data_IF_132594332319
#
_entry.id   IF_132594332319
#
_cell.length_a   1.000
_cell.length_b   1.000
_cell.length_c   1.000
_cell.angle_alpha   90.00
_cell.angle_beta   90.00
_cell.angle_gamma   90.00
#
_symmetry.space_group_name_H-M   'P 1'
#
loop_
_entity.id
_entity.type
_entity.pdbx_description
1 polymer ?
#
# COMPACT_ATOMS: atom_id res chain seq x y z
N UNK A 1 -19.86 30.31 2.43
CA UNK A 1 -20.90 31.10 2.66
C UNK A 1 -21.48 31.52 4.24
N UNK A 2 -20.73 32.40 4.17
CA UNK A 2 -20.34 33.13 5.60
C UNK A 2 -22.10 32.60 6.50
N UNK A 3 -22.46 31.81 7.23
CA UNK A 3 -23.57 31.95 7.75
C UNK A 3 -23.53 33.14 8.57
N UNK A 4 -23.97 34.62 8.31
CA UNK A 4 -24.63 35.21 9.12
C UNK A 4 -25.47 34.81 10.24
N UNK A 5 -25.22 34.48 11.64
CA UNK A 5 -25.65 34.33 12.59
C UNK A 5 -27.05 34.91 12.90
N UNK A 6 -27.86 34.67 13.20
CA UNK A 6 -29.17 35.01 13.16
C UNK A 6 -29.88 36.38 12.61
N UNK A 7 -29.93 36.15 11.31
CA UNK A 7 -30.65 37.08 10.49
C UNK A 7 -31.87 36.54 10.14
N UNK A 8 -33.38 37.22 10.62
CA UNK A 8 -34.99 37.06 10.46
C UNK A 8 -34.70 36.61 8.85
N UNK A 9 -35.86 35.52 8.55
CA UNK A 9 -35.93 35.17 7.18
C UNK A 9 -36.41 36.21 5.80
N UNK A 10 -36.73 36.92 6.21
CA UNK A 10 -37.12 38.26 5.49
C UNK A 10 -36.09 39.20 4.79
N UNK A 11 -34.92 39.50 6.11
CA UNK A 11 -33.54 40.50 5.46
C UNK A 11 -32.93 39.06 5.33
N UNK A 12 -33.11 37.99 5.26
CA UNK A 12 -32.19 36.65 4.19
C UNK A 12 -32.39 36.48 3.62
N UNK A 13 -33.83 36.55 2.64
CA UNK A 13 -34.17 36.26 1.77
C UNK A 13 -33.32 37.23 0.83
N UNK A 14 -33.57 39.29 1.07
CA UNK A 14 -32.76 40.21 0.32
C UNK A 14 -31.11 39.84 -0.05
N UNK A 15 -30.82 39.27 1.11
CA UNK A 15 -28.94 38.62 0.95
C UNK A 15 -28.85 37.65 -0.17
N UNK A 16 -30.09 36.50 0.01
CA UNK A 16 -29.77 34.97 -0.57
C UNK A 16 -30.14 35.82 -2.21
N UNK A 17 -30.82 36.53 -2.53
CA UNK A 17 -30.53 37.19 -3.69
C UNK A 17 -29.32 37.73 -4.75
N UNK A 18 -27.85 37.58 -3.63
CA UNK A 18 -26.69 37.73 -4.03
C UNK A 18 -26.04 36.02 -4.67
N UNK A 19 -26.12 35.70 -5.33
CA UNK A 19 -25.17 36.54 -6.94
C UNK A 19 -26.44 36.73 -7.70
N UNK A 20 -26.13 37.88 -8.54
CA UNK A 20 -26.66 37.95 -9.51
C UNK A 20 -26.75 37.04 -11.21
N UNK A 21 -25.75 36.00 -11.01
CA UNK A 21 -25.45 35.00 -11.89
C UNK A 21 -24.41 34.32 -11.65
N UNK A 22 -24.91 32.75 -11.59
CA UNK A 22 -23.79 31.41 -11.24
C UNK A 22 -23.55 30.84 -12.56
N UNK A 23 -22.05 31.47 -12.38
CA UNK A 23 -21.59 30.23 -14.06
C UNK A 23 -21.84 28.99 -13.42
N UNK A 24 -21.69 28.51 -14.98
CA UNK A 24 -21.31 26.68 -14.38
C UNK A 24 -19.89 26.61 -14.34
N UNK A 25 -19.64 25.30 -13.56
CA UNK A 25 -18.61 25.01 -13.43
C UNK A 25 -17.67 24.98 -13.97
N UNK A 26 -16.26 25.74 -13.91
CA UNK A 26 -15.25 25.99 -15.00
C UNK A 26 -14.06 24.63 -15.01
N UNK A 27 -14.37 24.17 -16.63
CA UNK A 27 -13.94 22.60 -16.68
C UNK A 27 -12.41 23.10 -16.59
N UNK A 28 -11.57 22.09 -15.89
CA UNK A 28 -10.03 22.28 -15.24
C UNK A 28 -9.85 21.26 -16.60
N UNK A 29 -9.28 22.22 -17.66
CA UNK A 29 -8.55 21.65 -18.51
C UNK A 29 -7.33 21.79 -18.63
N UNK A 30 -6.84 21.03 -17.71
CA UNK A 30 -5.22 21.02 -17.19
C UNK A 30 -4.50 19.62 -18.10
N UNK A 31 -4.39 19.56 -19.04
CA UNK A 31 -3.76 18.24 -20.49
C UNK A 31 -2.42 17.34 -19.39
N UNK A 32 -1.66 18.42 -18.54
CA UNK A 32 -0.59 18.60 -17.90
C UNK A 32 -1.19 17.16 -16.51
N UNK A 33 -2.19 17.39 -16.40
CA UNK A 33 -2.77 16.93 -14.86
C UNK A 33 -3.04 15.43 -15.22
N UNK A 34 -3.61 15.72 -16.43
CA UNK A 34 -4.74 13.69 -16.79
C UNK A 34 -3.44 13.42 -17.30
N UNK A 35 -2.24 13.20 -17.83
CA UNK A 35 -1.39 13.03 -18.02
C UNK A 35 -0.68 12.10 -16.93
N UNK A 36 0.06 12.65 -15.85
CA UNK A 36 0.41 12.54 -14.39
C UNK A 36 -0.03 11.80 -13.64
N UNK A 37 -1.57 12.32 -13.38
CA UNK A 37 -2.85 10.63 -12.90
C UNK A 37 -2.74 9.52 -13.45
N UNK A 38 -2.78 9.80 -14.89
CA UNK A 38 -2.98 8.40 -15.23
C UNK A 38 -2.05 7.65 -15.48
N UNK A 39 -0.44 8.21 -15.41
CA UNK A 39 0.76 7.16 -15.41
C UNK A 39 0.68 6.92 -13.82
N UNK A 40 0.01 6.91 -12.65
CA UNK A 40 0.17 6.68 -11.40
C UNK A 40 -0.77 5.89 -11.40
N UNK A 41 -1.85 6.09 -11.94
CA UNK A 41 -3.11 4.90 -12.23
C UNK A 41 -3.14 3.88 -12.50
N UNK A 42 -3.37 2.74 -11.97
CA UNK A 42 -3.37 1.17 -12.90
C UNK A 42 -5.32 0.71 -12.33
N UNK A 43 -5.67 0.00 -13.19
CA UNK A 43 -7.12 -0.11 -13.29
C UNK A 43 -7.18 -1.82 -12.67
N UNK A 44 -7.89 -1.99 -12.09
CA UNK A 44 -8.14 -3.77 -11.94
C UNK A 44 -8.87 -4.03 -12.76
N UNK A 45 -8.69 -5.37 -13.03
CA UNK A 45 -9.50 -6.38 -13.85
C UNK A 45 -10.66 -7.35 -13.34
N UNK A 46 -11.32 -7.48 -14.51
CA UNK A 46 -12.62 -8.53 -13.79
C UNK A 46 -13.80 -8.78 -14.48
N UNK A 47 -15.08 -8.82 -14.22
CA UNK A 47 -16.36 -8.81 -14.26
C UNK A 47 -16.65 -7.06 -13.20
N UNK A 48 -16.64 -7.42 -11.96
CA UNK A 48 -16.60 -6.52 -11.41
C UNK A 48 -15.65 -5.07 -11.40
N UNK A 49 -14.71 -4.86 -12.23
CA UNK A 49 -14.00 -3.63 -12.15
C UNK A 49 -14.50 -2.62 -12.90
N UNK A 50 -15.64 -2.53 -13.61
CA UNK A 50 -15.93 -1.22 -14.16
C UNK A 50 -17.35 -1.23 -13.87
N UNK A 51 -18.26 -0.42 -13.32
CA UNK A 51 -19.47 -0.08 -12.73
C UNK A 51 -20.09 0.67 -13.65
N UNK A 52 -21.32 0.92 -13.75
CA UNK A 52 -22.32 1.77 -13.88
C UNK A 52 -22.20 3.15 -13.14
N UNK A 53 -21.56 3.48 -12.13
CA UNK A 53 -21.68 4.83 -11.70
C UNK A 53 -20.36 4.89 -10.56
N UNK A 54 -19.68 5.85 -11.10
CA UNK A 54 -18.71 6.32 -9.76
C UNK A 54 -19.00 6.58 -8.34
N UNK A 55 -19.90 6.81 -7.91
CA UNK A 55 -19.95 6.48 -6.76
C UNK A 55 -19.97 5.32 -6.15
N UNK A 56 -19.52 3.99 -7.19
CA UNK A 56 -19.47 3.10 -6.72
C UNK A 56 -18.19 2.38 -6.85
N UNK A 57 -17.64 3.17 -7.48
CA UNK A 57 -15.69 2.78 -7.73
C UNK A 57 -15.34 3.66 -6.65
N UNK A 58 -13.98 2.63 -6.14
CA UNK A 58 -12.99 2.81 -5.16
C UNK A 58 -11.41 3.60 -6.13
N UNK A 59 -10.57 4.06 -5.53
CA UNK A 59 -9.09 3.83 -5.68
C UNK A 59 -8.28 3.63 -4.23
N UNK A 60 -7.82 2.83 -4.39
CA UNK A 60 -6.78 2.24 -3.53
C UNK A 60 -5.46 2.87 -3.78
N UNK A 61 -5.06 4.04 -2.48
CA UNK A 61 -3.84 4.72 -2.67
C UNK A 61 -2.68 3.84 -1.78
N UNK A 62 -1.75 3.95 -2.64
CA UNK A 62 -0.63 2.68 -2.51
C UNK A 62 0.67 3.64 -2.54
N UNK A 63 1.92 3.21 -2.21
CA UNK A 63 3.02 3.67 -1.84
C UNK A 63 3.48 3.57 -3.36
N UNK A 64 3.77 2.77 -4.28
CA UNK A 64 4.66 2.62 -5.34
C UNK A 64 4.45 1.15 -5.60
N UNK A 65 4.03 0.43 -6.89
CA UNK A 65 4.00 -0.57 -7.75
C UNK A 65 5.30 -1.24 -8.12
N UNK A 66 4.82 -2.31 -8.40
CA UNK A 66 6.28 -3.47 -8.81
C UNK A 66 5.47 -4.56 -9.61
N UNK A 67 6.01 -4.98 -11.04
CA UNK A 67 5.18 -5.64 -11.53
C UNK A 67 6.13 -7.59 -11.26
N UNK A 68 4.91 -8.49 -11.22
CA UNK A 68 5.68 -9.23 -10.55
C UNK A 68 6.18 -10.51 -11.68
N UNK A 69 7.28 -10.76 -12.06
CA UNK A 69 7.94 -11.63 -12.75
C UNK A 69 6.97 -12.63 -13.50
N UNK A 70 6.14 -13.67 -12.14
CA UNK A 70 5.51 -14.73 -12.86
C UNK A 70 4.31 -14.90 -13.49
N UNK A 71 3.87 -13.89 -12.95
CA UNK A 71 2.43 -13.42 -13.29
C UNK A 71 2.11 -11.96 -14.07
N UNK A 72 3.48 -11.36 -14.18
CA UNK A 72 2.50 -9.85 -15.35
C UNK A 72 2.19 -9.15 -14.54
N UNK A 73 1.29 -9.36 -13.33
CA UNK A 73 0.44 -8.60 -12.47
C UNK A 73 1.22 -7.21 -11.63
N UNK A 74 0.36 -6.44 -12.03
CA UNK A 74 1.35 -4.97 -10.85
C UNK A 74 0.59 -5.28 -9.11
N UNK A 75 1.97 -5.71 -8.59
CA UNK A 75 1.29 -5.28 -6.90
C UNK A 75 2.03 -4.11 -6.40
N UNK A 76 1.24 -3.74 -5.21
CA UNK A 76 1.91 -2.67 -4.67
C UNK A 76 2.87 -3.82 -3.48
N UNK A 77 4.35 -2.45 -3.77
CA UNK A 77 5.72 -2.68 -3.33
C UNK A 77 5.63 -2.86 -1.55
N UNK A 78 4.67 -2.59 -0.83
CA UNK A 78 4.48 -2.48 0.30
C UNK A 78 3.66 -3.50 0.70
N UNK A 79 4.05 -4.44 1.96
CA UNK A 79 3.39 -5.90 2.39
C UNK A 79 1.64 -5.37 3.28
N UNK A 80 1.66 -3.92 3.37
CA UNK A 80 0.38 -3.26 3.97
C UNK A 80 -1.00 -2.92 2.67
N UNK A 81 0.16 -2.03 2.32
CA UNK A 81 -0.82 -2.20 0.58
C UNK A 81 -0.75 -3.13 0.20
N UNK A 82 0.05 -4.38 -0.24
CA UNK A 82 -0.51 -5.30 -0.92
C UNK A 82 -1.27 -6.43 -0.26
N UNK A 83 -1.33 -6.70 0.86
CA UNK A 83 -2.77 -6.85 1.96
C UNK A 83 -3.88 -6.25 1.43
N UNK A 84 -3.89 -4.71 1.13
CA UNK A 84 -4.82 -4.72 1.39
C UNK A 84 -5.67 -4.62 -0.34
N UNK A 85 -5.01 -4.40 -0.92
CA UNK A 85 -4.80 -4.88 -2.56
C UNK A 85 -5.27 -5.97 -2.64
N UNK A 86 -5.10 -7.08 -2.24
CA UNK A 86 -5.69 -8.68 -2.11
C UNK A 86 -7.16 -9.03 -1.56
N UNK A 87 -6.88 -8.10 -0.57
CA UNK A 87 -8.45 -8.12 0.18
C UNK A 87 -9.03 -7.97 -0.38
N UNK A 88 -9.23 -6.49 -0.81
CA UNK A 88 -10.04 -5.64 -2.16
C UNK A 88 -10.30 -6.85 -3.06
N UNK A 89 -9.49 -7.39 -4.12
CA UNK A 89 -9.58 -8.35 -4.97
C UNK A 89 -10.41 -9.62 -4.17
N UNK A 90 -10.42 -10.00 -3.02
CA UNK A 90 -11.09 -11.17 -2.78
C UNK A 90 -12.70 -10.47 -2.60
N UNK A 91 -12.81 -9.44 -1.81
CA UNK A 91 -13.70 -8.47 -1.36
C UNK A 91 -14.91 -8.33 -2.76
N UNK A 92 -14.19 -7.73 -3.69
CA UNK A 92 -15.25 -7.10 -4.44
C UNK A 92 -15.11 -8.53 -5.86
N UNK A 93 -14.86 -9.61 -5.89
CA UNK A 93 -14.35 -10.52 -6.96
C UNK A 93 -13.38 -9.66 -8.38
N UNK A 94 -12.71 -9.22 -8.02
CA UNK A 94 -11.13 -8.14 -9.00
C UNK A 94 -10.07 -9.45 -9.09
N UNK A 95 -9.53 -8.96 -10.58
CA UNK A 95 -8.61 -9.77 -10.80
C UNK A 95 -7.18 -8.35 -11.06
N UNK A 96 -5.88 -8.36 -10.65
CA UNK A 96 -5.05 -7.63 -10.52
C UNK A 96 -5.21 -7.21 -12.09
N UNK A 97 -4.74 -5.93 -11.92
CA UNK A 97 -4.07 -5.31 -12.94
C UNK A 97 -2.68 -5.66 -13.46
N UNK A 98 -2.63 -4.99 -14.78
CA UNK A 98 -1.45 -5.65 -15.71
C UNK A 98 -0.96 -4.24 -16.04
N UNK A 99 0.52 -4.12 -16.78
CA UNK A 99 1.16 -2.83 -16.91
C UNK A 99 0.76 -2.47 -18.27
N UNK A 100 0.03 -2.99 -19.40
CA UNK A 100 -0.67 -2.93 -20.18
C UNK A 100 -1.64 -1.55 -20.28
N UNK A 101 -2.05 -1.39 -18.42
CA UNK A 101 -3.26 -0.68 -18.14
C UNK A 101 -2.89 0.14 -17.98
N UNK A 102 -1.30 0.46 -17.84
CA UNK A 102 -0.54 1.53 -17.15
C UNK A 102 0.02 2.67 -18.47
N UNK A 103 -0.63 2.34 -19.20
CA UNK A 103 -1.00 2.91 -20.58
C UNK A 103 -2.18 2.71 -21.25
N UNK A 104 -3.40 3.61 -20.85
CA UNK A 104 -4.16 3.89 -21.55
C UNK A 104 -4.29 2.36 -23.11
N UNK A 105 -4.69 1.40 -22.99
CA UNK A 105 -4.58 0.77 -24.26
C UNK A 105 -4.93 1.35 -25.68
N UNK A 106 -3.78 1.44 -26.53
CA UNK A 106 -3.68 2.09 -27.52
C UNK A 106 -5.27 3.14 -27.61
N UNK A 107 -5.09 4.31 -27.27
CA UNK A 107 -5.96 4.91 -27.79
C UNK A 107 -5.75 5.53 -29.08
N UNK A 108 -5.75 4.59 -30.13
CA UNK A 108 -5.97 5.61 -31.34
C UNK A 108 -6.64 6.76 -31.15
N UNK A 109 -6.43 7.45 -32.21
CA UNK A 109 -6.70 9.03 -32.24
C UNK A 109 -8.12 9.36 -33.06
N UNK A 110 -9.25 8.18 -32.84
CA UNK A 110 -10.31 8.28 -33.29
C UNK A 110 -11.55 7.60 -32.34
N UNK A 111 -11.66 8.13 -31.41
CA UNK A 111 -13.11 8.24 -31.46
C UNK A 111 -13.51 9.30 -30.45
N UNK A 112 -14.45 10.29 -30.49
CA UNK A 112 -15.05 11.18 -30.13
C UNK A 112 -15.30 11.05 -28.88
N UNK A 113 -15.30 11.53 -27.81
CA UNK A 113 -16.30 12.14 -26.49
C UNK A 113 -17.00 10.98 -25.96
N UNK A 114 -16.27 9.56 -25.58
CA UNK A 114 -17.24 8.50 -25.08
C UNK A 114 -16.32 8.22 -23.10
N UNK A 115 -17.34 9.07 -22.63
CA UNK A 115 -17.31 9.00 -21.46
C UNK A 115 -16.43 7.37 -21.28
N UNK A 116 -15.24 6.76 -20.66
CA UNK A 116 -14.72 6.08 -19.85
C UNK A 116 -15.66 5.57 -18.74
N UNK A 117 -16.10 4.49 -18.75
CA UNK A 117 -17.03 3.32 -17.85
C UNK A 117 -16.02 3.66 -16.33
N UNK A 118 -16.67 4.00 -15.59
CA UNK A 118 -15.95 4.17 -13.89
C UNK A 118 -15.32 2.69 -13.53
N UNK A 119 -14.13 2.87 -13.05
CA UNK A 119 -13.81 1.47 -12.92
C UNK A 119 -12.68 1.31 -11.40
N UNK A 120 -12.48 0.61 -10.73
CA UNK A 120 -11.62 0.79 -9.83
C UNK A 120 -10.89 0.47 -10.22
N UNK A 121 -9.08 1.15 -9.29
CA UNK A 121 -8.37 1.48 -9.50
C UNK A 121 -7.36 1.58 -8.19
N UNK A 122 -5.97 1.44 -8.91
CA UNK A 122 -5.24 1.71 -7.83
C UNK A 122 -4.00 2.46 -8.09
N UNK A 123 -3.71 3.49 -7.15
CA UNK A 123 -2.92 4.85 -7.25
C UNK A 123 -1.96 4.44 -6.66
N UNK A 124 -0.77 5.38 -7.52
CA UNK A 124 0.54 5.74 -6.54
C UNK A 124 0.42 7.17 -6.12
N UNK A 125 0.47 7.09 -4.69
CA UNK A 125 0.45 8.13 -3.77
C UNK A 125 1.94 8.79 -3.32
N UNK A 126 1.90 10.20 -2.83
CA UNK A 126 2.74 9.85 -1.62
C UNK A 126 1.95 9.76 -0.58
N UNK A 127 3.11 9.86 0.39
CA UNK A 127 2.47 9.35 2.09
C UNK A 127 1.76 10.88 2.37
N UNK A 128 2.36 11.86 2.10
CA UNK A 128 1.18 13.38 2.16
C UNK A 128 0.07 13.29 1.82
N UNK A 129 -0.29 12.92 1.27
CA UNK A 129 -1.58 12.43 0.48
C UNK A 129 -2.65 11.91 1.77
N UNK A 130 -2.20 11.32 2.97
CA UNK A 130 -3.09 10.65 3.72
C UNK A 130 -2.67 12.02 5.22
N UNK A 131 -3.70 12.15 5.50
CA UNK A 131 -3.64 12.87 6.95
C UNK A 131 -2.45 12.55 8.04
N UNK A 132 -2.89 11.37 8.39
CA UNK A 132 -2.11 10.42 9.48
C UNK A 132 -0.15 10.05 8.32
N UNK A 133 0.23 10.74 7.44
CA UNK A 133 1.24 10.17 6.60
C UNK A 133 1.17 9.06 5.51
N UNK A 134 0.63 8.11 6.40
CA UNK A 134 0.42 6.33 6.02
C UNK A 134 -0.51 6.02 5.06
N UNK A 135 0.23 4.74 4.30
CA UNK A 135 -0.78 4.54 2.86
C UNK A 135 -0.76 2.70 3.98
N UNK A 136 -1.92 2.65 3.17
CA UNK A 136 -2.79 2.81 2.16
C UNK A 136 -3.37 3.55 2.69
N UNK A 137 -4.76 4.06 1.83
CA UNK A 137 -5.38 4.58 2.18
C UNK A 137 -6.45 4.03 1.27
N UNK A 138 -7.69 4.58 1.36
CA UNK A 138 -9.10 3.80 0.40
C UNK A 138 -9.74 5.02 -0.10
N UNK A 139 -9.98 5.57 -0.93
CA UNK A 139 -10.53 6.73 -1.47
C UNK A 139 -12.11 5.83 -2.45
N UNK A 140 -13.30 5.93 -1.47
CA UNK A 140 -14.44 5.68 -2.23
C UNK A 140 -15.61 6.75 -2.93
N UNK A 141 -15.79 6.25 -3.66
CA UNK A 141 -17.45 7.04 -4.36
C UNK A 141 -16.59 8.92 -4.91
N UNK A 142 -17.07 9.12 -5.83
CA UNK A 142 -16.76 10.22 -6.83
C UNK A 142 -17.66 11.68 -6.16
N UNK A 143 -19.36 11.79 -6.20
CA UNK A 143 -19.61 12.85 -5.51
C UNK A 143 -19.95 12.89 -4.50
N UNK A 144 -19.96 11.79 -3.24
CA UNK A 144 -19.71 11.93 -1.87
C UNK A 144 -18.40 10.76 -2.00
N UNK A 145 -17.51 11.45 -1.34
CA UNK A 145 -15.77 11.16 -1.01
C UNK A 145 -15.60 10.82 0.13
N UNK A 146 -15.60 9.26 0.47
CA UNK A 146 -14.82 8.47 1.92
C UNK A 146 -13.88 8.53 1.35
N UNK A 147 -13.02 8.90 2.42
CA UNK A 147 -11.55 8.42 2.61
C UNK A 147 -11.23 7.67 3.75
N UNK A 148 -10.72 6.66 3.53
CA UNK A 148 -10.41 5.49 4.83
C UNK A 148 -8.55 5.88 5.30
N UNK A 149 -8.08 5.94 6.12
CA UNK A 149 -7.18 5.93 6.75
C UNK A 149 -6.80 4.48 6.73
N UNK A 150 -5.34 4.56 6.78
CA UNK A 150 -4.67 2.93 6.69
C UNK A 150 -5.09 2.19 8.36
N UNK A 151 -4.95 3.07 9.78
CA UNK A 151 -5.63 2.66 10.69
C UNK A 151 -7.40 1.76 10.13
N UNK A 152 -8.10 2.96 9.76
CA UNK A 152 -8.92 1.90 9.32
C UNK A 152 -9.92 0.92 8.85
N UNK A 153 -8.77 1.06 7.60
CA UNK A 153 -8.24 -0.34 6.67
C UNK A 153 -7.99 -1.61 7.64
N UNK A 154 -6.88 -1.36 8.03
CA UNK A 154 -6.47 -2.21 8.90
C UNK A 154 -7.65 -2.54 10.38
N UNK A 155 -8.36 -1.75 10.75
CA UNK A 155 -9.48 -2.15 11.66
C UNK A 155 -10.68 -3.19 10.66
N UNK A 156 -10.70 -2.71 9.86
CA UNK A 156 -12.09 -3.46 8.46
C UNK A 156 -11.52 -4.98 8.45
N UNK A 157 -10.06 -4.97 7.95
CA UNK A 157 -9.03 -6.37 7.61
C UNK A 157 -9.30 -7.48 8.90
N UNK A 158 -8.85 -6.23 10.02
CA UNK A 158 -8.85 -7.49 11.52
C UNK A 158 -10.03 -8.10 11.60
N UNK A 159 -11.17 -7.04 11.85
CA UNK A 159 -12.46 -7.46 11.94
C UNK A 159 -13.03 -8.89 11.12
N UNK A 160 -12.20 -8.70 10.05
CA UNK A 160 -12.73 -9.94 8.85
C UNK A 160 -12.06 -11.18 9.46
N UNK A 161 -10.95 -11.49 10.45
CA UNK A 161 -10.84 -12.86 10.58
C UNK A 161 -11.09 -13.35 12.06
N UNK A 162 -11.94 -14.40 11.22
CA UNK A 162 -12.95 -14.88 12.37
C UNK A 162 -11.89 -15.50 13.15
N UNK A 163 -11.47 -16.58 13.05
CA UNK A 163 -10.72 -17.49 13.80
C UNK A 163 -9.84 -17.15 14.59
N UNK A 164 -9.97 -17.36 16.01
CA UNK A 164 -8.88 -16.59 17.15
C UNK A 164 -7.46 -17.13 16.96
N UNK A 165 -7.29 -18.48 16.80
CA UNK A 165 -5.97 -18.79 16.21
C UNK A 165 -5.22 -17.30 15.28
N UNK A 166 -5.52 -17.38 13.84
CA UNK A 166 -5.53 -16.76 12.85
C UNK A 166 -5.01 -14.79 13.47
N UNK A 167 -6.28 -14.68 14.52
CA UNK A 167 -5.96 -13.56 14.55
C UNK A 167 -4.42 -12.96 15.26
N UNK A 168 -4.32 -14.14 16.48
CA UNK A 168 -2.84 -13.93 17.11
C UNK A 168 -1.85 -14.24 16.21
N UNK A 169 -1.94 -15.14 15.06
CA UNK A 169 -1.09 -15.36 13.57
C UNK A 169 -1.23 -14.40 12.58
N UNK A 170 -2.10 -13.37 12.75
CA UNK A 170 -2.14 -12.30 11.83
C UNK A 170 -1.63 -10.81 12.96
N UNK A 171 -1.99 -11.11 14.21
CA UNK A 171 -1.25 -10.22 14.85
C UNK A 171 0.44 -10.23 14.99
N UNK A 172 0.86 -11.91 14.97
CA UNK A 172 2.73 -11.63 15.33
C UNK A 172 3.37 -11.67 13.65
N UNK A 173 2.83 -11.66 12.12
CA UNK A 173 3.18 -10.79 11.37
C UNK A 173 3.22 -9.55 11.21
N UNK A 174 1.86 -8.68 11.60
CA UNK A 174 1.91 -7.66 11.41
C UNK A 174 2.64 -6.89 13.07
N UNK A 175 3.20 -7.74 13.78
CA UNK A 175 4.36 -7.31 14.72
C UNK A 175 5.82 -7.63 14.61
N UNK A 176 6.24 -8.91 14.34
CA UNK A 176 7.38 -9.31 14.31
C UNK A 176 8.16 -9.47 13.02
N UNK A 177 7.41 -9.96 12.43
CA UNK A 177 7.27 -9.57 10.55
C UNK A 177 7.62 -8.12 9.69
N UNK A 178 6.59 -7.66 10.29
CA UNK A 178 6.65 -6.25 9.69
C UNK A 178 7.77 -5.46 10.77
N UNK A 179 7.98 -5.41 11.76
CA UNK A 179 8.75 -5.05 12.59
C UNK A 179 10.62 -4.99 12.04
N UNK A 180 10.46 -6.65 11.56
CA UNK A 180 12.12 -7.15 10.57
C UNK A 180 11.70 -6.51 9.01
N UNK A 181 10.67 -6.36 8.16
CA UNK A 181 10.94 -5.65 6.88
C UNK A 181 10.89 -4.19 7.29
N UNK A 182 10.14 -3.44 8.61
CA UNK A 182 10.52 -1.97 8.47
C UNK A 182 12.29 -2.01 8.66
N UNK A 183 12.58 -2.97 9.86
CA UNK A 183 14.24 -2.59 10.36
C UNK A 183 15.05 -2.96 9.35
N UNK A 184 15.12 -3.81 8.56
CA UNK A 184 16.09 -4.24 7.21
C UNK A 184 15.38 -2.66 6.16
N UNK A 185 14.41 -2.43 5.78
CA UNK A 185 14.27 -1.52 4.69
C UNK A 185 15.14 0.13 5.27
N UNK A 186 14.59 0.82 6.47
CA UNK A 186 14.95 1.74 6.89
C UNK A 186 16.50 1.62 7.10
N UNK A 187 17.31 0.04 7.87
CA UNK A 187 18.45 0.57 8.51
C UNK A 187 19.46 -0.84 7.73
N UNK A 188 19.11 -1.57 7.39
CA UNK A 188 19.70 -2.42 6.78
C UNK A 188 20.09 -2.54 4.93
N UNK A 189 19.12 -1.39 4.61
CA UNK A 189 19.35 -1.69 2.98
C UNK A 189 19.92 -0.55 2.47
N UNK A 190 20.55 -0.33 1.28
CA UNK A 190 20.93 0.50 0.34
C UNK A 190 20.38 1.71 0.71
N UNK A 191 21.02 3.17 0.86
CA UNK A 191 20.37 4.28 1.15
C UNK A 191 19.11 4.80 -0.41
N UNK A 192 19.24 4.01 -1.66
CA UNK A 192 18.07 4.86 -2.03
C UNK A 192 16.89 3.87 -2.24
N UNK A 193 16.96 2.55 -1.34
CA UNK A 193 16.11 1.49 -1.40
C UNK A 193 14.79 1.91 -0.59
N UNK A 194 14.52 3.06 0.24
CA UNK A 194 13.55 3.00 1.26
C UNK A 194 12.78 4.27 -0.33
N UNK A 195 13.44 4.90 -1.00
CA UNK A 195 12.87 5.65 -1.67
C UNK A 195 12.44 4.89 -3.39
N UNK A 196 13.08 4.22 -3.69
CA UNK A 196 12.45 2.95 -4.71
C UNK A 196 11.19 2.27 -4.01
N UNK A 197 11.00 2.05 -2.56
CA UNK A 197 9.69 1.11 -1.97
C UNK A 197 8.84 2.19 -2.28
N UNK A 198 8.91 3.25 -1.55
CA UNK A 198 8.03 3.88 -0.87
C UNK A 198 7.69 5.57 -1.43
N UNK A 199 8.53 5.62 -2.55
CA UNK A 199 8.06 6.75 -3.33
C UNK A 199 8.08 6.77 -4.93
N UNK A 200 7.12 7.67 -4.88
CA UNK A 200 6.99 7.56 -7.00
C UNK A 200 7.98 7.92 -7.55
N UNK A 201 8.08 8.21 -8.30
CA UNK A 201 9.39 8.52 -9.05
C UNK A 201 10.50 9.59 -8.51
N UNK A 202 11.27 8.77 -7.95
CA UNK A 202 12.10 9.31 -6.85
C UNK A 202 13.46 9.23 -7.55
N UNK A 203 13.58 8.89 -9.14
CA UNK A 203 14.95 8.76 -9.73
C UNK A 203 15.24 10.46 -10.40
N UNK A 204 13.34 11.41 -10.75
CA UNK A 204 13.91 12.94 -11.79
C UNK A 204 14.25 13.41 -10.12
N UNK A 205 14.52 13.17 -8.41
CA UNK A 205 14.66 14.43 -7.50
C UNK A 205 16.49 14.72 -7.80
N UNK A 206 16.60 16.22 -7.58
CA UNK A 206 17.99 15.71 -7.19
C UNK A 206 18.55 15.40 -5.87
N UNK A 207 19.73 15.10 -5.38
CA UNK A 207 20.54 15.05 -4.56
C UNK A 207 20.05 14.97 -3.01
N UNK A 208 19.59 16.71 -2.60
CA UNK A 208 18.75 17.27 -1.87
C UNK A 208 17.62 17.05 -1.15
N UNK A 209 16.54 16.95 -2.38
CA UNK A 209 15.18 16.35 -2.75
C UNK A 209 15.00 14.84 -2.53
N UNK A 210 15.83 14.35 -2.92
CA UNK A 210 16.03 12.94 -2.29
C UNK A 210 16.46 13.04 -0.85
N UNK A 211 17.33 13.46 0.02
CA UNK A 211 17.76 13.69 1.03
C UNK A 211 16.54 13.61 1.99
N UNK A 212 16.12 14.93 1.78
CA UNK A 212 14.68 15.22 2.58
C UNK A 212 13.34 14.43 2.59
N UNK A 213 13.32 13.93 1.23
CA UNK A 213 12.07 12.99 0.92
C UNK A 213 12.03 11.78 1.51
N UNK A 214 13.32 10.96 1.61
CA UNK A 214 13.80 10.08 2.20
C UNK A 214 13.49 9.82 3.37
N UNK A 215 14.25 11.28 4.72
CA UNK A 215 14.07 11.24 6.39
C UNK A 215 12.64 11.44 6.35
N UNK A 216 12.17 12.19 5.20
CA UNK A 216 10.15 12.42 5.92
C UNK A 216 9.73 10.92 5.83
N UNK A 217 9.63 10.13 4.59
CA UNK A 217 9.48 8.70 4.34
C UNK A 217 9.75 8.33 5.56
N UNK A 218 10.94 7.50 5.63
CA UNK A 218 11.43 7.48 7.01
C UNK A 218 10.77 7.18 8.31
N UNK A 219 10.66 8.77 8.62
CA UNK A 219 9.73 8.94 10.28
C UNK A 219 8.47 8.67 9.68
N UNK A 220 7.55 8.84 8.79
CA UNK A 220 6.70 8.62 8.65
C UNK A 220 6.20 6.71 8.89
N UNK A 221 7.29 6.47 7.88
CA UNK A 221 7.27 4.56 8.16
C UNK A 221 7.40 4.05 10.00
N UNK A 222 8.66 4.19 10.63
CA UNK A 222 8.88 4.38 11.54
C UNK A 222 7.61 5.04 12.84
N UNK A 223 6.31 5.63 12.17
CA UNK A 223 5.49 6.06 13.02
C UNK A 223 4.25 5.00 13.10
N UNK A 224 4.52 3.99 11.67
CA UNK A 224 3.25 3.62 11.23
C UNK A 224 3.48 2.46 11.69
N UNK A 225 2.35 2.03 12.56
CA UNK A 225 2.30 0.24 12.95
C UNK A 225 3.01 0.49 14.42
N UNK A 226 3.10 1.86 15.17
CA UNK A 226 3.84 1.79 16.51
C UNK A 226 5.63 1.07 16.43
N UNK A 227 6.13 1.27 15.57
CA UNK A 227 7.37 0.55 15.23
C UNK A 227 8.17 1.07 16.24
N UNK A 228 8.06 2.72 16.20
CA UNK A 228 8.87 3.36 17.87
C UNK A 228 8.70 3.43 18.78
N UNK A 229 7.37 3.10 18.75
CA UNK A 229 7.23 2.47 20.12
C UNK A 229 7.61 1.03 20.92
N UNK A 230 7.94 0.33 19.64
CA UNK A 230 8.56 -0.99 20.00
C UNK A 230 10.01 -0.80 20.10
N UNK A 231 10.86 -0.02 18.80
CA UNK A 231 12.39 -0.19 18.74
C UNK A 231 12.43 1.37 18.78
N UNK A 232 12.26 1.93 19.98
CA UNK A 232 12.67 3.29 20.36
C UNK A 232 14.49 3.95 20.28
N UNK A 233 15.07 2.72 20.22
CA UNK A 233 16.62 3.13 20.30
C UNK A 233 16.90 2.53 18.65
N UNK A 234 16.25 2.02 17.68
CA UNK A 234 16.55 2.23 16.61
C UNK A 234 15.53 3.75 15.90
N UNK A 235 14.55 4.06 16.34
CA UNK A 235 13.79 5.18 16.09
C UNK A 235 14.80 6.70 16.07
N UNK A 236 15.02 6.94 17.35
CA UNK A 236 16.59 7.73 17.97
C UNK A 236 18.03 7.84 16.87
N UNK A 237 18.17 6.78 16.91
CA UNK A 237 19.28 6.71 15.56
C UNK A 237 18.73 7.46 14.44
N UNK A 238 17.43 7.22 14.17
CA UNK A 238 16.73 7.68 12.59
C UNK A 238 16.47 9.20 12.88
N UNK A 239 16.51 9.60 13.88
CA UNK A 239 16.11 11.00 14.17
C UNK A 239 17.36 11.93 14.48
N UNK A 240 18.77 11.07 15.05
CA UNK A 240 20.15 11.87 14.67
C UNK A 240 20.47 12.73 13.25
N UNK A 241 21.04 13.69 13.45
CA UNK A 241 21.54 14.03 11.85
C UNK A 241 22.50 13.10 11.52
N UNK A 242 23.43 12.88 11.94
CA UNK A 242 24.02 10.93 11.66
C UNK A 242 23.53 9.95 10.88
N UNK A 243 22.18 10.23 11.60
CA UNK A 243 21.55 8.24 11.43
C UNK A 243 21.90 7.75 9.78
N UNK A 244 20.84 9.01 9.14
CA UNK A 244 20.49 9.12 8.05
C UNK A 244 21.62 8.78 6.83
N UNK A 245 22.82 9.48 7.22
CA UNK A 245 23.98 9.57 6.69
C UNK A 245 25.12 8.74 6.69
N UNK A 246 24.68 7.57 7.62
CA UNK A 246 25.32 6.06 7.84
C UNK A 246 25.43 5.30 6.58
N UNK A 247 25.78 4.58 5.87
CA UNK A 247 25.54 3.41 5.03
C UNK A 247 25.06 2.64 5.75
N UNK A 248 24.83 1.17 5.42
CA UNK A 248 24.48 0.03 6.01
C UNK A 248 25.93 -0.46 6.97
N UNK A 249 25.11 -1.00 8.08
CA UNK A 249 26.20 -2.21 9.08
C UNK A 249 27.65 -1.49 9.02
N UNK A 250 27.71 0.06 9.98
CA UNK A 250 28.75 -0.48 10.65
C UNK A 250 28.40 0.17 11.93
N UNK A 251 28.74 -0.47 13.44
CA UNK A 251 28.24 0.08 14.69
C UNK A 251 27.03 -0.39 15.47
N UNK A 252 26.83 0.31 16.58
CA UNK A 252 26.26 -0.28 17.56
C UNK A 252 24.50 -0.93 16.66
N UNK A 253 24.48 0.10 15.66
CA UNK A 253 22.61 -0.39 14.96
C UNK A 253 23.02 -1.67 14.65
N UNK A 254 23.69 -2.42 14.62
CA UNK A 254 23.50 -4.18 13.63
C UNK A 254 23.40 -4.82 14.80
N UNK A 255 23.99 -4.75 16.42
CA UNK A 255 23.47 -5.34 17.43
C UNK A 255 22.16 -4.92 17.87
N UNK A 256 21.19 -3.89 17.52
CA UNK A 256 19.79 -3.80 17.29
C UNK A 256 18.44 -4.80 16.23
N UNK A 257 19.52 -4.64 15.24
CA UNK A 257 18.94 -5.27 14.19
C UNK A 257 18.97 -6.96 13.90
N UNK A 258 19.62 -7.64 14.76
CA UNK A 258 19.78 -8.83 14.93
C UNK A 258 18.72 -9.81 15.47
N UNK A 259 18.52 -8.97 16.34
CA UNK A 259 17.29 -9.75 17.21
C UNK A 259 16.08 -9.78 16.46
N UNK A 260 16.03 -8.72 16.21
CA UNK A 260 14.51 -8.70 15.21
C UNK A 260 14.52 -9.48 14.24
N UNK A 261 15.63 -9.55 13.36
CA UNK A 261 15.97 -10.56 12.18
C UNK A 261 15.36 -12.01 12.56
N UNK A 262 16.43 -12.67 13.61
CA UNK A 262 16.35 -13.72 13.70
C UNK A 262 15.03 -13.89 14.49
N UNK A 263 14.33 -13.11 15.39
CA UNK A 263 12.80 -13.63 15.93
C UNK A 263 11.75 -13.37 14.81
N UNK A 264 12.20 -12.95 13.38
CA UNK A 264 11.36 -12.94 11.84
C UNK A 264 11.75 -14.26 11.50
N UNK A 265 12.83 -14.57 11.55
CA UNK A 265 13.14 -15.66 10.76
C UNK A 265 12.65 -17.25 11.58
N UNK A 266 12.73 -17.10 12.92
CA UNK A 266 11.87 -17.90 13.25
C UNK A 266 10.67 -18.01 13.38
N UNK A 267 9.74 -16.79 12.83
CA UNK A 267 8.55 -16.77 12.42
C UNK A 267 8.05 -17.14 11.31
N UNK A 268 9.09 -16.83 10.89
CA UNK A 268 9.02 -17.33 8.81
C UNK A 268 9.17 -18.99 9.28
N UNK A 269 9.94 -19.92 9.76
CA UNK A 269 10.02 -21.14 9.99
C UNK A 269 8.97 -21.71 10.71
N UNK A 270 8.25 -21.44 11.69
CA UNK A 270 6.71 -22.23 12.50
C UNK A 270 5.88 -21.78 11.50
N UNK A 271 5.62 -20.24 10.24
CA UNK A 271 4.57 -20.66 9.16
C UNK A 271 4.86 -21.71 7.95
N UNK A 272 6.36 -21.65 8.02
CA UNK A 272 6.77 -23.02 7.22
C UNK A 272 6.40 -23.90 7.44
N UNK A 273 7.06 -24.46 8.54
CA UNK A 273 6.02 -25.95 9.26
C UNK A 273 4.69 -26.06 9.54
N UNK A 274 3.74 -25.22 9.47
CA UNK A 274 2.54 -25.27 9.38
C UNK A 274 1.96 -25.59 8.51
N UNK A 275 2.13 -25.08 7.30
CA UNK A 275 2.54 -25.32 5.50
C UNK A 275 2.59 -26.48 5.26
N UNK A 276 3.77 -27.10 5.76
CA UNK A 276 4.30 -28.43 5.43
C UNK A 276 3.57 -29.41 6.12
N UNK A 277 2.97 -29.23 7.54
CA UNK A 277 2.16 -30.12 8.14
C UNK A 277 0.86 -30.63 7.95
N UNK A 278 0.61 -29.69 7.06
CA UNK A 278 -0.96 -29.59 7.23
C UNK A 278 -1.42 -29.88 5.46
N UNK A 279 -2.06 -31.03 5.12
CA UNK A 279 -2.65 -31.47 3.74
C UNK A 279 -3.28 -30.31 3.07
N UNK A 280 -2.99 -29.78 3.56
CA UNK A 280 -4.22 -28.02 2.96
C UNK A 280 -3.47 -27.07 2.52
N UNK A 281 -3.81 -26.69 1.41
CA UNK A 281 -3.42 -25.61 0.36
C UNK A 281 -3.10 -23.96 1.16
N UNK A 282 -4.28 -24.14 2.09
CA UNK A 282 -4.17 -22.65 2.59
C UNK A 282 -4.35 -22.87 4.39
N UNK A 283 -3.84 -21.91 5.05
CA UNK A 283 -4.18 -21.79 6.31
C UNK A 283 -5.46 -21.78 6.97
N UNK A 284 -6.42 -21.71 6.63
CA UNK A 284 -8.01 -22.66 6.97
C UNK A 284 -8.15 -23.53 5.99
N UNK A 285 -8.45 -24.62 6.37
CA UNK A 285 -9.41 -25.74 5.56
C UNK A 285 -10.62 -25.35 4.54
N UNK A 286 -10.34 -24.15 3.93
CA UNK A 286 -11.38 -23.86 2.63
C UNK A 286 -10.66 -23.58 1.62
N UNK A 287 -11.63 -24.10 0.33
CA UNK A 287 -11.39 -24.16 -1.50
C UNK A 287 -10.34 -22.40 -1.66
N UNK A 288 -10.43 -21.45 -0.71
CA UNK A 288 -9.80 -20.42 -1.35
C UNK A 288 -8.91 -19.91 -0.14
N UNK A 289 -8.13 -18.84 -0.18
CA UNK A 289 -7.21 -17.67 0.42
C UNK A 289 -7.90 -16.87 1.62
N UNK A 290 -7.88 -17.34 2.35
CA UNK A 290 -8.23 -16.72 3.83
C UNK A 290 -7.14 -15.31 4.12
N UNK A 291 -8.10 -14.24 4.98
CA UNK A 291 -7.13 -13.10 5.55
C UNK A 291 -5.91 -13.44 6.03
N UNK A 292 -5.42 -14.37 6.75
CA UNK A 292 -4.30 -14.90 7.38
C UNK A 292 -3.29 -15.35 5.88
N UNK A 293 -3.79 -15.76 5.16
CA UNK A 293 -3.30 -16.63 3.64
C UNK A 293 -2.96 -15.01 2.77
N UNK A 294 -4.21 -14.18 2.96
CA UNK A 294 -3.72 -12.92 1.92
C UNK A 294 -2.63 -12.09 2.74
N UNK A 295 -2.51 -11.92 3.96
CA UNK A 295 -1.71 -11.60 4.65
C UNK A 295 -0.11 -12.09 4.48
N UNK A 296 0.06 -13.05 4.89
CA UNK A 296 1.62 -14.29 4.55
C UNK A 296 1.55 -13.64 3.09
N UNK A 297 1.00 -14.13 2.36
CA UNK A 297 1.40 -13.95 0.85
C UNK A 297 1.97 -12.33 0.34
N UNK A 298 1.14 -11.41 1.11
CA UNK A 298 1.16 -10.09 0.84
C UNK A 298 3.18 -10.06 1.66
N UNK A 299 3.49 -10.18 2.94
CA UNK A 299 4.62 -10.27 3.21
C UNK A 299 5.49 -10.81 2.18
N UNK A 300 5.36 -12.06 2.02
CA UNK A 300 6.50 -13.32 1.19
C UNK A 300 6.40 -12.45 0.46
N UNK A 301 5.67 -12.32 -0.76
CA UNK A 301 6.11 -11.76 -2.02
C UNK A 301 6.69 -10.43 -1.71
N UNK A 302 6.50 -9.33 -0.83
CA UNK A 302 7.38 -7.93 -0.94
C UNK A 302 8.75 -8.04 -0.42
N UNK A 303 8.99 -9.26 0.07
CA UNK A 303 10.17 -9.95 0.71
C UNK A 303 10.76 -10.18 -0.14
N UNK A 304 10.08 -11.27 -1.35
CA UNK A 304 10.86 -11.55 -2.37
C UNK A 304 11.52 -10.77 -3.78
N UNK A 305 10.64 -9.73 -3.73
CA UNK A 305 10.65 -8.55 -4.77
C UNK A 305 11.05 -7.76 -4.58
N UNK A 306 10.69 -6.90 -3.15
CA UNK A 306 11.04 -5.73 -3.27
C UNK A 306 12.18 -5.57 -2.01
N UNK A 307 12.34 -6.49 -1.70
CA UNK A 307 13.11 -5.84 0.04
C UNK A 307 14.90 -5.94 -1.02
N UNK A 308 15.90 -5.97 -0.18
CA UNK A 308 17.12 -5.16 -0.82
C UNK A 308 17.74 -6.61 -1.47
N UNK A 309 18.67 -6.30 -2.56
CA UNK A 309 19.33 -7.52 -2.45
C UNK A 309 20.10 -7.93 -1.52
N UNK A 310 20.34 -7.49 -0.50
CA UNK A 310 21.23 -7.47 0.96
C UNK A 310 20.30 -7.79 2.09
N UNK A 311 19.28 -8.13 1.74
CA UNK A 311 18.04 -8.35 2.93
C UNK A 311 18.19 -9.81 3.48
N UNK A 312 18.51 -9.89 4.84
CA UNK A 312 18.42 -11.37 5.20
C UNK A 312 17.74 -12.33 5.30
N UNK A 313 16.29 -11.58 5.47
CA UNK A 313 14.93 -12.23 5.53
C UNK A 313 14.59 -12.69 4.07
N UNK A 314 15.23 -11.76 2.84
CA UNK A 314 14.83 -12.29 1.95
C UNK A 314 15.73 -13.72 1.38
N UNK A 315 16.50 -13.29 1.46
CA UNK A 315 17.81 -14.92 1.31
C UNK A 315 17.09 -15.97 2.02
N UNK A 316 16.67 -15.65 3.47
CA UNK A 316 16.46 -16.81 4.30
C UNK A 316 15.17 -17.77 3.71
N UNK A 317 14.09 -16.53 3.38
CA UNK A 317 12.78 -17.38 2.69
C UNK A 317 13.15 -18.38 1.54
N UNK A 318 13.81 -18.03 0.43
CA UNK A 318 14.46 -18.76 -0.50
C UNK A 318 14.84 -19.75 -0.16
N UNK A 319 16.12 -19.65 0.85
CA UNK A 319 16.27 -20.86 1.45
C UNK A 319 16.09 -21.91 2.62
N UNK A 320 15.23 -21.21 3.07
CA UNK A 320 14.73 -22.49 4.27
C UNK A 320 13.08 -22.38 4.49
N UNK A 321 12.16 -21.42 3.59
CA UNK A 321 10.95 -21.11 3.54
C UNK A 321 10.10 -21.70 2.00
N UNK A 322 10.33 -22.74 0.97
CA UNK A 322 10.03 -23.14 0.16
C UNK A 322 8.31 -23.12 -0.32
N UNK A 323 7.82 -23.60 1.10
CA UNK A 323 5.93 -23.64 0.76
C UNK A 323 5.93 -22.44 1.16
N UNK A 324 5.71 -21.42 2.20
CA UNK A 324 5.69 -19.89 1.75
C UNK A 324 6.12 -19.44 0.58
N UNK A 325 6.65 -19.83 -0.02
CA UNK A 325 7.45 -19.19 -1.29
C UNK A 325 6.10 -19.18 -2.17
N UNK A 326 5.58 -21.03 -2.14
CA UNK A 326 4.99 -21.46 -3.31
C UNK A 326 3.80 -21.32 -2.73
N UNK A 327 3.14 -21.07 -1.47
CA UNK A 327 1.70 -20.45 -0.87
C UNK A 327 1.53 -19.03 -1.14
N UNK A 328 2.60 -18.04 -1.40
CA UNK A 328 2.67 -17.00 -1.92
C UNK A 328 2.14 -16.81 -3.12
N UNK A 329 3.15 -17.29 -4.16
CA UNK A 329 2.20 -17.30 -5.71
C UNK A 329 1.16 -18.10 -5.82
N UNK A 330 0.55 -19.43 -5.24
CA UNK A 330 -0.47 -19.79 -5.53
C UNK A 330 -1.56 -18.37 -5.29
N UNK A 331 -1.72 -18.23 -4.02
CA UNK A 331 -2.56 -16.78 -3.33
C UNK A 331 -2.46 -15.94 -4.55
N UNK A 332 -1.12 -15.38 -4.54
CA UNK A 332 -1.60 -14.25 -5.88
C UNK A 332 -2.01 -14.77 -7.35
N UNK A 333 -1.87 -15.96 -7.27
CA UNK A 333 -2.46 -16.61 -8.81
C UNK A 333 -4.02 -16.70 -8.67
N UNK A 334 -4.51 -16.69 -7.71
CA UNK A 334 -6.26 -16.67 -7.54
C UNK A 334 -6.88 -15.35 -8.09
N UNK A 335 -5.99 -14.17 -8.31
CA UNK A 335 -6.04 -12.80 -8.62
C UNK A 335 -6.09 -12.38 -10.03
N UNK A 336 -4.92 -13.85 -10.76
CA UNK A 336 -4.89 -13.16 -11.53
C UNK A 336 -6.07 -13.32 -13.16
#
# INVERSE_FOLDING_TARGET
MVDFGNVPGPVKAIFNKFPLQMYPPVASDYEDFEGDESMRRSYFEGQNAVQTSGADTFALGVYNVFEHGDTSRLLASDPWCLFTQLALCRKSRLKLGTRAGLGGAQRTKQSTKQSTAPQHSMVTLSPLAAVDASLPVLIEGSSRRFVRSTEGINEILRSRIKDCEDVVYAALWDSVVYDAWIAETVFGAPRDHVLRTYAFDYKANGAVLSYVSRRNVTMALLKRNGFELRHAALSRYADSPAGPMAGPMAGPVAGLLDPIVENAQRTLQQFESLLADDEQTFFSSSDSAGMLDLKVASYTTCLLHCASSESRLAEYLRRRCPQLVAHSLLVVQQYC
#
